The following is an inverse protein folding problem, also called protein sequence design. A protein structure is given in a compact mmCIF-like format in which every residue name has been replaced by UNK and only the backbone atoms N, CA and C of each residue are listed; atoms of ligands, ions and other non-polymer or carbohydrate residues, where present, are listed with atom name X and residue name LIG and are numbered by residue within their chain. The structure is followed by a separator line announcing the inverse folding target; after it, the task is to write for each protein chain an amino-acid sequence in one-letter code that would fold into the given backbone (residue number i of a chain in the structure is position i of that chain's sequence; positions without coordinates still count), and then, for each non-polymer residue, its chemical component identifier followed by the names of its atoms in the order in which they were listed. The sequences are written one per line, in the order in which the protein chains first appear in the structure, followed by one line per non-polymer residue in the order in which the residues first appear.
data_IF_037334941229
#
_entry.id   IF_037334941229
#
_cell.length_a   1.000
_cell.length_b   1.000
_cell.length_c   1.000
_cell.angle_alpha   90.00
_cell.angle_beta   90.00
_cell.angle_gamma   90.00
#
_symmetry.space_group_name_H-M   'P 1'
#
loop_
_entity.id
_entity.type
_entity.pdbx_description
1 polymer ?
#
# COMPACT_ATOMS: atom_id res chain seq x y z
N UNK A 1 0.46 11.26 -18.14
CA UNK A 1 1.86 11.00 -18.27
C UNK A 1 1.68 9.73 -18.25
N UNK A 2 0.76 8.80 -17.51
CA UNK A 2 0.80 7.10 -17.58
C UNK A 2 0.42 6.49 -19.00
N UNK A 3 -0.08 7.17 -20.05
CA UNK A 3 -0.64 6.86 -21.07
C UNK A 3 -1.78 7.48 -21.85
N UNK A 4 -2.86 7.06 -21.22
CA UNK A 4 -3.85 7.31 -21.05
C UNK A 4 -5.20 7.51 -20.41
N UNK A 5 -6.53 7.46 -20.88
CA UNK A 5 -7.62 7.51 -19.73
C UNK A 5 -7.68 5.45 -19.31
N UNK A 6 -7.12 4.87 -20.12
CA UNK A 6 -7.76 3.48 -20.21
C UNK A 6 -6.44 2.90 -19.08
N UNK A 7 -5.65 3.66 -18.69
CA UNK A 7 -4.64 2.88 -17.62
C UNK A 7 -2.81 2.90 -18.44
N UNK A 8 -1.70 2.42 -18.03
CA UNK A 8 -0.51 2.87 -18.29
C UNK A 8 -0.59 1.88 -20.02
N UNK A 9 0.53 2.70 -20.69
CA UNK A 9 0.65 2.16 -21.71
C UNK A 9 2.20 1.81 -22.03
N UNK A 10 2.80 1.29 -23.04
CA UNK A 10 4.03 1.48 -23.70
C UNK A 10 4.77 2.64 -23.54
N UNK A 11 3.73 3.36 -24.03
CA UNK A 11 4.79 4.95 -24.18
C UNK A 11 4.73 5.91 -22.99
N UNK A 12 3.53 4.82 -22.19
CA UNK A 12 3.28 5.70 -20.54
C UNK A 12 4.39 5.69 -19.08
N UNK A 13 4.48 6.18 -18.15
CA UNK A 13 5.02 5.86 -16.95
C UNK A 13 4.15 5.10 -15.78
N UNK A 14 4.01 4.29 -15.29
CA UNK A 14 3.84 4.12 -14.02
C UNK A 14 3.77 4.92 -13.10
N UNK A 15 2.62 5.01 -12.73
CA UNK A 15 2.13 6.08 -11.15
C UNK A 15 2.13 5.51 -10.53
N UNK A 16 2.51 5.94 -9.13
CA UNK A 16 2.18 5.55 -7.61
C UNK A 16 1.53 6.91 -7.20
N UNK A 17 0.05 6.67 -6.55
CA UNK A 17 -0.27 7.60 -5.87
C UNK A 17 -0.34 6.96 -4.42
N UNK A 18 -0.17 8.20 -3.74
CA UNK A 18 0.16 8.51 -2.35
C UNK A 18 0.05 9.59 -1.59
N UNK A 19 0.03 9.58 -0.46
CA UNK A 19 -0.20 7.77 0.22
C UNK A 19 -1.28 7.62 0.86
N UNK A 20 -2.07 6.73 0.30
CA UNK A 20 -3.54 6.22 1.05
C UNK A 20 -3.95 6.23 2.66
N UNK A 21 -4.69 6.22 3.04
CA UNK A 21 -5.82 7.11 2.38
C UNK A 21 -5.42 8.92 2.52
N UNK A 22 -4.42 9.17 3.07
CA UNK A 22 -4.44 10.87 2.89
C UNK A 22 -3.19 11.44 4.32
N UNK A 23 -2.31 11.88 4.34
CA UNK A 23 -1.32 12.31 5.57
C UNK A 23 -1.35 13.67 6.39
N UNK A 24 -2.86 14.24 5.51
CA UNK A 24 -3.54 15.69 6.04
C UNK A 24 -3.67 15.38 7.75
N UNK A 25 -4.53 14.56 7.73
CA UNK A 25 -4.99 14.21 9.23
C UNK A 25 -3.82 14.07 10.21
N UNK A 26 -2.85 14.03 9.83
CA UNK A 26 -1.55 13.77 10.99
C UNK A 26 -1.48 14.84 12.32
N UNK A 27 -1.69 14.16 13.62
CA UNK A 27 -1.48 14.82 14.52
C UNK A 27 0.11 15.85 14.93
N UNK A 28 -0.83 16.78 15.18
CA UNK A 28 -0.08 18.42 15.16
C UNK A 28 0.88 18.46 13.41
N UNK A 29 1.02 18.11 12.51
CA UNK A 29 1.42 18.30 11.61
C UNK A 29 3.04 16.90 11.66
N UNK A 30 2.87 16.22 12.65
CA UNK A 30 4.47 15.84 12.83
C UNK A 30 4.46 14.57 11.25
N UNK A 31 5.99 14.55 11.35
CA UNK A 31 6.41 13.85 10.50
C UNK A 31 6.40 11.99 10.36
N UNK A 32 5.49 11.75 9.81
CA UNK A 32 5.08 10.10 10.36
C UNK A 32 6.49 8.91 10.51
N UNK A 33 7.37 9.31 10.01
CA UNK A 33 8.49 8.25 9.65
C UNK A 33 9.10 8.14 11.56
N UNK A 34 8.48 9.19 12.27
CA UNK A 34 8.75 9.23 13.73
C UNK A 34 7.42 8.75 14.40
N UNK A 35 7.99 8.73 15.54
CA UNK A 35 6.91 8.40 16.87
C UNK A 35 5.84 9.09 17.02
N UNK A 36 6.09 10.48 16.82
CA UNK A 36 4.94 11.22 17.25
C UNK A 36 4.37 12.03 16.00
N UNK A 37 4.69 11.51 14.83
CA UNK A 37 3.68 11.55 13.96
C UNK A 37 2.88 10.22 13.13
N UNK A 38 2.80 9.47 14.36
CA UNK A 38 2.38 7.73 13.92
C UNK A 38 0.81 8.04 13.49
N UNK A 39 0.31 9.13 14.37
CA UNK A 39 -0.88 8.89 14.35
C UNK A 39 -1.90 10.11 13.34
N UNK A 40 -2.65 9.51 12.75
CA UNK A 40 -3.52 10.38 11.82
C UNK A 40 -5.00 10.48 12.59
N UNK A 41 -5.66 11.74 12.65
CA UNK A 41 -6.54 12.46 13.44
C UNK A 41 -8.26 12.24 12.25
N UNK A 42 -8.98 12.30 12.44
CA UNK A 42 -10.14 12.57 11.68
C UNK A 42 -11.21 13.45 12.66
N UNK A 43 -10.72 14.77 12.40
CA UNK A 43 -10.77 15.54 13.19
C UNK A 43 -12.38 16.56 13.39
N UNK A 44 -13.16 15.64 12.59
CA UNK A 44 -14.48 15.84 12.42
C UNK A 44 -15.41 14.66 11.72
N UNK A 45 -16.83 14.77 12.35
CA UNK A 45 -17.12 13.22 11.02
C UNK A 45 -17.33 13.69 9.76
N UNK A 46 -17.24 12.62 9.22
CA UNK A 46 -16.82 11.79 8.10
C UNK A 46 -15.72 13.08 7.04
N UNK A 47 -14.98 13.74 7.53
CA UNK A 47 -13.63 14.58 7.12
C UNK A 47 -13.01 12.72 5.94
N UNK A 48 -12.69 12.03 6.46
CA UNK A 48 -12.06 11.31 6.04
C UNK A 48 -12.89 11.19 4.39
N UNK A 49 -14.20 10.80 4.39
CA UNK A 49 -14.61 11.05 3.13
C UNK A 49 -14.55 12.03 2.21
N UNK A 50 -14.38 13.32 2.89
CA UNK A 50 -14.78 14.55 2.51
C UNK A 50 -13.57 14.74 1.80
N UNK A 51 -12.39 15.05 2.72
CA UNK A 51 -11.47 15.58 2.23
C UNK A 51 -9.94 15.30 1.94
N UNK A 52 -10.16 13.44 2.27
CA UNK A 52 -8.85 12.76 1.99
C UNK A 52 -8.97 11.88 0.70
N UNK A 53 -10.06 11.04 0.86
CA UNK A 53 -10.69 9.95 -0.46
C UNK A 53 -10.78 10.84 -1.39
N UNK A 54 -11.40 12.02 -1.94
CA UNK A 54 -11.79 12.37 -2.89
C UNK A 54 -10.64 12.45 -4.31
N UNK A 55 -9.19 12.92 -3.76
CA UNK A 55 -8.32 12.69 -4.91
C UNK A 55 -8.15 11.18 -5.18
N UNK A 56 -8.29 10.41 -4.13
CA UNK A 56 -7.62 9.05 -4.45
C UNK A 56 -8.39 8.41 -5.49
N UNK A 57 -10.00 8.62 -5.10
CA UNK A 57 -11.22 8.07 -6.30
C UNK A 57 -10.87 8.85 -7.30
N UNK A 58 -10.35 10.04 -7.82
CA UNK A 58 -10.29 10.34 -8.73
C UNK A 58 -9.37 9.73 -9.99
N UNK A 59 -7.90 9.27 -9.03
CA UNK A 59 -6.83 8.80 -9.54
C UNK A 59 -7.37 7.40 -10.24
N UNK A 60 -7.88 6.72 -9.42
CA UNK A 60 -8.88 5.11 -9.61
C UNK A 60 -9.86 5.73 -10.83
N UNK A 61 -10.98 6.45 -11.04
CA UNK A 61 -11.20 6.60 -11.58
C UNK A 61 -10.40 6.94 -13.56
N UNK A 62 -9.26 7.37 -13.51
CA UNK A 62 -8.06 7.21 -14.91
C UNK A 62 -7.66 6.29 -14.64
N UNK A 63 -7.35 4.93 -14.08
CA UNK A 63 -6.80 3.87 -13.88
C UNK A 63 -5.60 3.82 -13.32
N UNK A 64 -5.47 4.32 -12.17
CA UNK A 64 -3.99 4.73 -11.43
C UNK A 64 -3.40 3.56 -11.55
N UNK A 65 -2.16 3.06 -11.47
CA UNK A 65 -1.86 1.18 -11.70
C UNK A 65 -1.47 1.28 -10.30
N UNK A 66 -1.03 2.45 -10.03
CA UNK A 66 -0.50 2.08 -8.29
C UNK A 66 -1.03 2.53 -7.10
N UNK A 67 -0.48 2.20 -5.98
CA UNK A 67 -1.11 2.97 -4.78
C UNK A 67 -0.36 2.54 -3.48
N UNK A 68 0.37 3.58 -2.68
CA UNK A 68 0.68 3.09 -1.89
C UNK A 68 0.23 3.59 -0.26
N UNK A 69 0.47 2.87 0.82
CA UNK A 69 -0.43 3.14 1.70
C UNK A 69 0.65 4.05 2.79
N UNK A 70 -0.17 5.33 3.40
CA UNK A 70 0.52 5.81 4.44
C UNK A 70 1.22 5.74 5.51
N UNK A 71 2.25 5.82 6.35
CA UNK A 71 2.76 5.30 7.39
C UNK A 71 2.16 5.43 9.04
N UNK A 72 1.47 6.28 8.98
CA UNK A 72 1.06 6.82 10.16
C UNK A 72 -0.64 5.62 10.41
N UNK A 73 -1.22 5.84 11.39
CA UNK A 73 -1.71 4.82 11.92
C UNK A 73 -3.21 5.57 12.31
N UNK A 74 -4.73 5.10 12.37
CA UNK A 74 -5.59 5.95 12.78
C UNK A 74 -5.87 5.68 13.92
N UNK A 75 -6.64 7.02 14.67
CA UNK A 75 -7.08 7.25 16.01
C UNK A 75 -8.06 6.98 16.34
N UNK A 76 -8.44 5.74 16.58
CA UNK A 76 -10.29 5.64 17.35
C UNK A 76 -10.48 6.71 18.39
N UNK A 77 -9.31 6.86 19.16
CA UNK A 77 -10.12 7.60 20.85
C UNK A 77 -10.02 9.30 20.12
N UNK A 78 -8.83 9.74 19.23
CA UNK A 78 -8.70 11.15 19.31
C UNK A 78 -9.90 11.30 17.81
N UNK A 79 -10.02 10.30 16.79
CA UNK A 79 -10.96 11.02 15.73
C UNK A 79 -12.15 11.24 16.31
N UNK A 80 -13.22 12.10 15.44
CA UNK A 80 -14.69 11.67 15.12
C UNK A 80 -15.06 10.74 14.29
N UNK A 81 -16.50 10.11 14.37
CA UNK A 81 -16.87 9.23 13.58
C UNK A 81 -16.79 9.09 12.17
N UNK A 82 -16.37 8.34 11.52
CA UNK A 82 -16.04 8.22 9.98
C UNK A 82 -16.82 6.92 9.35
N UNK A 83 -17.39 6.80 8.16
CA UNK A 83 -18.41 6.38 7.54
C UNK A 83 -17.81 5.86 6.16
N UNK A 84 -18.14 4.26 5.54
CA UNK A 84 -17.64 4.37 4.89
C UNK A 84 -18.69 4.81 3.55
N UNK A 85 -18.72 4.08 1.94
CA UNK A 85 -19.65 4.83 0.99
C UNK A 85 -20.94 4.43 1.32
N UNK A 86 -20.73 3.29 2.26
CA UNK A 86 -22.21 2.90 2.62
C UNK A 86 -23.19 3.47 3.71
N UNK A 87 -22.20 4.39 4.00
CA UNK A 87 -22.60 4.75 6.08
C UNK A 87 -22.59 4.23 6.88
N UNK A 88 -21.88 3.34 6.71
CA UNK A 88 -21.53 2.13 8.18
C UNK A 88 -20.37 2.72 8.60
N UNK A 89 -20.40 2.45 10.21
CA UNK A 89 -19.26 3.12 10.63
C UNK A 89 -18.02 2.20 10.06
N UNK A 90 -16.58 3.14 9.93
CA UNK A 90 -15.65 2.70 10.02
C UNK A 90 -14.94 2.07 11.16
N UNK A 91 -14.20 1.51 11.43
CA UNK A 91 -13.54 0.60 12.50
C UNK A 91 -12.22 1.35 12.14
N UNK A 92 -11.54 2.62 13.30
CA UNK A 92 -10.34 2.83 13.08
C UNK A 92 -9.28 2.20 13.96
N UNK A 93 -9.08 0.51 13.63
CA UNK A 93 -8.01 0.05 13.80
C UNK A 93 -6.75 0.59 13.99
N UNK A 94 -5.80 0.44 15.15
CA UNK A 94 -4.84 1.26 15.15
C UNK A 94 -3.51 0.48 14.83
N UNK A 95 -3.38 0.37 13.78
CA UNK A 95 -2.46 -0.15 13.00
C UNK A 95 -2.19 0.53 11.54
N UNK A 96 -0.79 0.46 11.11
CA UNK A 96 -0.25 1.57 10.20
C UNK A 96 -1.35 1.11 8.71
N UNK A 97 -1.36 2.10 7.94
CA UNK A 97 -2.49 1.69 6.81
C UNK A 97 -1.76 0.58 5.66
N UNK A 98 -0.40 -0.05 5.77
CA UNK A 98 -0.43 -0.60 4.92
C UNK A 98 -0.51 -2.17 5.63
N UNK A 99 -0.58 -2.44 7.10
CA UNK A 99 -1.54 -3.14 7.60
C UNK A 99 -3.03 -3.04 8.47
N UNK A 100 -3.80 -2.11 7.83
CA UNK A 100 -4.93 -1.79 8.21
C UNK A 100 -5.51 -2.38 6.75
N UNK A 101 -6.58 -3.99 7.17
CA UNK A 101 -7.18 -4.62 6.44
C UNK A 101 -8.69 -3.92 5.66
N UNK A 102 -9.14 -3.35 7.14
CA UNK A 102 -10.43 -2.26 6.86
C UNK A 102 -10.01 -1.22 5.89
N UNK A 103 -9.08 -0.35 5.42
CA UNK A 103 -9.01 0.53 4.70
C UNK A 103 -7.82 -0.24 3.72
N UNK A 104 -7.13 -0.98 3.12
CA UNK A 104 -6.85 -1.53 2.30
C UNK A 104 -7.85 -2.59 1.86
N UNK A 105 -8.28 -3.77 2.61
CA UNK A 105 -9.38 -4.69 1.27
C UNK A 105 -10.22 -4.18 1.32
N UNK A 106 -11.07 -3.38 2.73
CA UNK A 106 -12.37 -3.24 2.81
C UNK A 106 -12.58 -2.01 2.11
N UNK A 107 -12.09 -0.88 2.30
CA UNK A 107 -12.04 0.77 1.64
C UNK A 107 -11.63 0.98 0.33
N UNK A 108 -10.35 0.64 0.30
CA UNK A 108 -9.30 1.10 -1.11
C UNK A 108 -10.31 -0.37 -2.22
N UNK A 109 -9.97 -1.43 -2.11
CA UNK A 109 -10.36 -2.54 -2.89
C UNK A 109 -11.57 -2.68 -3.07
N UNK A 110 -12.08 -3.26 -2.04
CA UNK A 110 -13.86 -3.38 -2.30
C UNK A 110 -14.74 -2.24 -2.27
N UNK A 111 -14.28 -1.19 -1.90
CA UNK A 111 -15.78 -0.14 -1.98
C UNK A 111 -15.31 0.94 -3.31
N UNK A 112 -13.65 1.13 -3.39
CA UNK A 112 -13.19 2.19 -4.30
C UNK A 112 -13.27 1.52 -5.80
N UNK A 113 -13.20 -0.28 -5.76
CA UNK A 113 -13.04 -0.57 -6.67
C UNK A 113 -11.53 -0.97 -7.20
N UNK A 114 -10.19 -0.24 -6.55
CA UNK A 114 -9.20 -0.37 -7.01
C UNK A 114 -8.46 -1.64 -7.47
N UNK A 115 -8.29 -1.44 -8.80
CA UNK A 115 -7.37 -2.82 -9.58
C UNK A 115 -6.16 -3.10 -10.00
N UNK A 116 -5.52 -2.21 -9.58
CA UNK A 116 -3.82 -2.04 -9.26
C UNK A 116 -3.05 -2.66 -8.75
N UNK A 117 -1.91 -2.32 -8.51
CA UNK A 117 -1.03 -3.46 -7.49
C UNK A 117 -0.86 -2.41 -5.96
N UNK A 118 -0.67 -2.85 -4.83
CA UNK A 118 -0.43 -1.97 -3.50
C UNK A 118 0.95 -2.28 -3.60
N UNK A 119 2.20 -1.06 -3.58
CA UNK A 119 3.69 -1.22 -2.92
C UNK A 119 3.48 -0.47 -1.27
N UNK A 120 4.27 -1.25 -0.79
CA UNK A 120 4.31 -0.31 0.42
C UNK A 120 5.09 0.45 0.52
N UNK A 121 5.35 1.59 1.33
CA UNK A 121 5.99 2.29 1.51
C UNK A 121 7.41 1.63 2.35
N UNK A 122 8.89 2.08 1.97
CA UNK A 122 9.54 1.63 2.70
C UNK A 122 10.17 1.28 4.25
N UNK A 123 10.37 0.41 4.36
CA UNK A 123 11.00 0.25 5.73
C UNK A 123 9.63 -0.31 6.56
N UNK A 124 8.21 -0.37 6.16
CA UNK A 124 7.09 -1.36 7.22
C UNK A 124 7.29 -2.50 8.16
N UNK A 125 8.23 -3.26 7.31
CA UNK A 125 9.33 -4.95 8.03
C UNK A 125 9.51 -3.86 9.47
N UNK A 126 10.35 -3.00 9.62
CA UNK A 126 11.57 -2.39 10.24
C UNK A 126 10.99 -1.55 11.16
N UNK A 127 10.89 -0.50 11.01
CA UNK A 127 10.94 0.94 11.35
C UNK A 127 9.75 1.73 11.42
N UNK A 128 8.51 1.77 10.13
CA UNK A 128 7.49 2.02 10.42
C UNK A 128 6.13 1.30 10.28
N UNK A 129 5.85 0.83 11.25
CA UNK A 129 5.13 -0.47 11.35
C UNK A 129 4.48 0.36 12.64
N UNK A 130 3.85 1.07 12.64
CA UNK A 130 2.92 1.72 13.69
C UNK A 130 2.01 0.66 14.00
N UNK A 131 1.70 0.37 15.65
CA UNK A 131 0.51 -0.20 15.52
C UNK A 131 0.61 -1.35 15.65
N UNK A 132 2.10 -2.31 14.64
CA UNK A 132 1.81 -3.69 14.79
C UNK A 132 3.24 -3.80 15.22
N UNK A 133 3.28 -4.43 16.13
CA UNK A 133 4.49 -4.82 17.42
C UNK A 133 4.64 -6.38 16.65
N UNK A 134 4.82 -7.10 15.58
CA UNK A 134 4.61 -8.42 15.33
C UNK A 134 6.01 -8.61 14.66
N UNK A 135 6.48 -9.95 14.73
CA UNK A 135 7.69 -10.06 13.59
C UNK A 135 6.88 -10.81 12.39
N UNK A 136 5.63 -11.07 12.30
CA UNK A 136 4.49 -11.95 11.22
C UNK A 136 4.56 -10.71 10.20
N UNK A 137 5.04 -9.55 10.00
CA UNK A 137 4.70 -8.73 9.18
C UNK A 137 4.32 -8.56 7.73
N UNK A 138 5.17 -9.34 7.24
CA UNK A 138 5.27 -9.55 5.57
C UNK A 138 4.01 -10.37 5.68
N UNK A 139 4.08 -11.82 6.40
CA UNK A 139 2.59 -12.52 5.89
C UNK A 139 0.92 -11.66 6.37
N UNK A 140 1.14 -11.01 7.46
CA UNK A 140 -0.15 -10.31 7.80
C UNK A 140 -0.46 -9.55 6.45
N UNK A 141 0.62 -8.52 6.14
CA UNK A 141 0.36 -7.57 5.12
C UNK A 141 -0.10 -7.82 3.94
N UNK A 142 0.16 -9.22 3.16
CA UNK A 142 -0.01 -9.94 2.02
C UNK A 142 -1.15 -10.41 2.21
N UNK A 143 -1.55 -11.20 3.27
CA UNK A 143 -2.78 -12.17 3.73
C UNK A 143 -3.79 -11.27 3.49
N UNK A 144 -3.80 -10.35 4.16
CA UNK A 144 -4.76 -9.80 4.80
C UNK A 144 -5.42 -8.21 5.02
N UNK A 145 -4.07 -7.53 4.47
CA UNK A 145 -4.26 -6.66 3.90
C UNK A 145 -4.56 -6.10 2.64
N UNK A 146 -4.23 -6.99 2.12
CA UNK A 146 -3.77 -7.51 0.37
C UNK A 146 -2.92 -6.48 -0.09
N UNK A 147 -1.24 -5.95 0.41
CA UNK A 147 -0.27 -5.35 -0.20
C UNK A 147 0.12 -6.09 -0.98
N UNK A 148 0.80 -6.07 -2.30
CA UNK A 148 0.86 -7.00 -3.41
C UNK A 148 2.88 -6.67 -3.32
N UNK A 149 3.03 -5.88 -3.33
CA UNK A 149 4.85 -5.05 -3.29
C UNK A 149 5.13 -4.43 -1.83
N UNK A 150 6.27 -5.37 -1.25
CA UNK A 150 7.26 -5.09 0.02
C UNK A 150 7.91 -4.28 0.03
N UNK A 151 7.92 -2.48 0.09
CA UNK A 151 9.88 -2.00 -0.42
C UNK A 151 10.33 -2.05 0.96
N UNK A 152 11.99 -2.48 0.50
CA UNK A 152 13.16 -1.92 1.63
C UNK A 152 13.01 -3.21 2.07
N UNK A 153 12.66 -4.48 1.47
CA UNK A 153 13.38 -5.61 2.21
C UNK A 153 14.49 -6.05 1.85
N UNK A 154 15.10 -5.15 0.93
CA UNK A 154 16.50 -5.58 0.91
C UNK A 154 17.23 -5.43 2.01
N UNK A 155 16.98 -4.76 2.89
CA UNK A 155 17.82 -4.44 4.07
C UNK A 155 17.90 -5.86 4.90
N UNK A 156 18.71 -7.06 4.49
CA UNK A 156 19.21 -8.18 5.27
C UNK A 156 18.46 -8.83 6.42
N UNK A 157 19.04 -9.76 6.82
CA UNK A 157 18.33 -10.73 7.59
C UNK A 157 16.89 -10.42 8.13
N UNK A 158 16.80 -8.91 8.80
CA UNK A 158 15.20 -8.94 8.86
C UNK A 158 14.07 -9.39 7.42
N UNK A 159 14.36 -9.03 6.68
CA UNK A 159 13.90 -9.29 5.35
C UNK A 159 13.38 -10.96 5.71
N UNK A 160 14.81 -11.63 5.42
CA UNK A 160 14.51 -13.04 5.53
C UNK A 160 14.12 -14.05 6.81
N UNK A 161 13.92 -13.56 7.82
CA UNK A 161 13.22 -13.86 8.51
C UNK A 161 11.56 -13.68 8.41
N UNK A 162 11.72 -12.78 8.72
CA UNK A 162 9.97 -12.04 8.18
C UNK A 162 9.39 -12.69 7.02
N UNK A 163 10.05 -13.19 6.51
CA UNK A 163 9.37 -14.17 5.25
C UNK A 163 9.62 -16.00 5.45
N UNK A 164 10.62 -15.89 5.97
CA UNK A 164 10.74 -17.47 7.07
C UNK A 164 9.00 -17.47 7.70
N UNK A 165 8.74 -16.75 8.70
CA UNK A 165 7.68 -16.27 9.57
C UNK A 165 6.66 -16.17 8.79
N UNK A 166 6.29 -15.86 7.12
CA UNK A 166 5.26 -16.37 6.91
C UNK A 166 5.03 -17.32 5.99
N UNK A 167 5.90 -18.03 6.76
CA UNK A 167 5.70 -20.22 5.61
C UNK A 167 4.98 -21.04 6.88
N UNK A 168 4.58 -21.70 6.40
CA UNK A 168 3.77 -22.72 6.84
C UNK A 168 4.87 -23.41 8.20
N UNK A 169 5.78 -24.15 7.41
CA UNK A 169 7.11 -24.68 8.26
C UNK A 169 7.34 -23.90 9.81
N UNK A 170 7.64 -22.53 9.45
CA UNK A 170 7.92 -22.05 11.01
C UNK A 170 6.78 -22.16 11.94
N UNK A 171 5.40 -22.20 11.71
CA UNK A 171 4.44 -22.21 12.77
C UNK A 171 3.69 -23.85 13.05
N UNK A 172 5.06 -24.58 12.64
CA UNK A 172 4.83 -25.78 12.33
C UNK A 172 5.83 -26.13 14.21
N UNK A 173 6.53 -25.47 14.00
CA UNK A 173 7.36 -25.32 15.76
C UNK A 173 7.99 -24.06 16.10
N UNK A 174 7.01 -23.32 15.69
CA UNK A 174 6.75 -22.10 16.63
C UNK A 174 5.13 -21.26 17.18
N UNK A 175 4.83 -21.25 17.97
CA UNK A 175 3.55 -20.72 18.77
C UNK A 175 3.05 -19.53 17.57
N UNK A 176 1.97 -19.49 17.19
CA UNK A 176 1.18 -18.55 16.72
C UNK A 176 1.06 -16.96 17.79
N UNK A 177 0.95 -15.87 17.19
CA UNK A 177 1.13 -15.35 18.70
C UNK A 177 -0.34 -14.61 19.04
N UNK A 178 -0.84 -14.51 20.11
CA UNK A 178 -1.69 -14.03 20.58
C UNK A 178 -2.78 -12.78 20.02
N UNK A 179 -4.26 -13.25 19.07
CA UNK A 179 -4.74 -12.73 18.69
C UNK A 179 -4.78 -12.77 17.65
N UNK A 180 -3.81 -13.46 16.97
CA UNK A 180 -3.86 -14.44 15.42
C UNK A 180 -3.88 -15.55 14.94
N UNK A 181 -5.08 -15.66 13.82
CA UNK A 181 -4.61 -17.40 13.63
C UNK A 181 -3.37 -17.61 12.27
N UNK A 182 -3.13 -18.96 12.47
CA UNK A 182 -2.15 -19.11 11.55
C UNK A 182 -2.36 -19.02 10.32
N UNK A 183 -3.50 -18.83 9.50
CA UNK A 183 -3.82 -18.63 8.63
C UNK A 183 -3.63 -16.99 8.07
N UNK A 184 -3.88 -15.77 8.59
CA UNK A 184 -4.19 -14.67 8.86
C UNK A 184 -2.37 -14.45 8.53
N UNK A 185 -1.35 -15.17 8.72
CA UNK A 185 0.05 -15.09 8.43
C UNK A 185 0.67 -15.52 8.14
N UNK A 186 0.35 -16.48 7.40
CA UNK A 186 0.72 -17.54 6.61
C UNK A 186 1.37 -16.78 4.87
N UNK A 187 1.72 -16.89 3.94
CA UNK A 187 1.80 -16.69 2.80
C UNK A 187 1.01 -17.74 2.03
N UNK A 188 0.64 -18.30 1.01
CA UNK A 188 -0.66 -19.35 0.16
C UNK A 188 0.14 -19.07 -0.50
N UNK A 189 0.53 -19.84 -1.84
CA UNK A 189 0.23 -20.03 -3.29
C UNK A 189 -0.95 -18.71 -4.08
N UNK A 190 -2.01 -18.62 -3.15
CA UNK A 190 -3.09 -18.03 -3.92
C UNK A 190 -2.71 -16.29 -3.58
N UNK A 191 -2.16 -16.37 -1.97
CA UNK A 191 -2.15 -14.85 -2.10
C UNK A 191 -0.93 -14.00 -2.43
N UNK A 192 0.22 -14.84 -2.76
CA UNK A 192 1.31 -14.79 -4.02
C UNK A 192 0.65 -14.40 -5.22
N UNK A 193 0.20 -15.52 -5.42
CA UNK A 193 0.04 -15.29 -7.35
C UNK A 193 -1.20 -14.47 -7.40
N UNK A 194 -2.00 -13.84 -6.32
CA UNK A 194 -2.72 -12.40 -6.51
C UNK A 194 -1.54 -11.56 -6.46
N UNK A 195 -0.83 -11.04 -5.28
CA UNK A 195 0.19 -10.09 -5.67
C UNK A 195 0.81 -9.93 -6.90
N UNK A 196 1.58 -11.26 -7.27
CA UNK A 196 2.57 -11.19 -8.28
C UNK A 196 1.36 -10.85 -9.68
N UNK A 197 0.34 -11.74 -9.94
CA UNK A 197 -0.27 -11.35 -11.19
C UNK A 197 -0.85 -9.51 -11.33
N UNK A 198 -1.29 -8.56 -9.80
CA UNK A 198 -1.24 -7.55 -10.20
C UNK A 198 -0.19 -6.81 -10.39
N UNK A 199 0.92 -6.92 -10.13
CA UNK A 199 2.05 -6.36 -10.54
C UNK A 199 2.63 -6.48 -11.54
N UNK A 200 2.84 -7.61 -12.26
CA UNK A 200 3.03 -8.17 -13.34
C UNK A 200 1.97 -7.81 -14.01
N UNK A 201 0.90 -7.47 -14.03
CA UNK A 201 -0.12 -7.03 -15.31
C UNK A 201 -0.01 -5.44 -15.57
N UNK A 202 0.98 -4.78 -14.68
CA UNK A 202 1.81 -3.53 -15.41
C UNK A 202 2.80 -3.65 -16.20
N UNK A 203 3.60 -4.47 -15.94
CA UNK A 203 4.82 -4.55 -16.52
C UNK A 203 4.53 -5.63 -17.95
N UNK A 204 3.66 -6.46 -17.92
CA UNK A 204 2.94 -6.54 -19.62
C UNK A 204 2.04 -5.24 -20.09
N UNK A 205 1.61 -4.39 -19.41
CA UNK A 205 1.05 -3.19 -20.17
C UNK A 205 1.81 -2.18 -20.83
N UNK A 206 3.49 -2.14 -19.61
CA UNK A 206 4.36 -1.06 -19.97
C UNK A 206 4.93 -2.16 -21.17
N UNK A 207 4.67 -2.62 -21.83
CA UNK A 207 6.03 -4.09 -22.96
C UNK A 207 7.36 -4.13 -22.13
N UNK A 208 7.38 -4.21 -21.34
CA UNK A 208 8.83 -4.35 -20.36
C UNK A 208 9.09 -6.03 -20.92
N UNK A 209 8.12 -6.80 -21.35
CA UNK A 209 8.41 -7.89 -21.48
C UNK A 209 8.76 -8.35 -23.62
N UNK A 210 8.54 -7.24 -23.74
CA UNK A 210 9.15 -7.19 -25.36
C UNK A 210 10.28 -6.14 -25.81
N UNK A 211 10.02 -4.63 -24.85
CA UNK A 211 11.38 -3.70 -25.01
C UNK A 211 11.89 -3.50 -23.56
N UNK A 212 12.72 -4.64 -23.18
CA UNK A 212 13.50 -4.53 -22.25
C UNK A 212 14.55 -3.57 -21.73
N UNK A 213 15.36 -3.05 -23.00
CA UNK A 213 16.47 -2.11 -22.93
C UNK A 213 16.16 -1.10 -23.35
N UNK A 214 16.54 0.24 -22.21
CA UNK A 214 16.19 1.43 -23.17
C UNK A 214 17.81 2.17 -23.74
N UNK A 215 17.83 2.71 -24.62
CA UNK A 215 18.92 2.96 -25.23
C UNK A 215 19.56 4.43 -24.80
N UNK A 216 20.65 4.51 -24.28
CA UNK A 216 20.91 5.87 -23.37
C UNK A 216 21.21 7.11 -24.58
N UNK A 217 21.48 6.60 -25.75
CA UNK A 217 21.70 7.82 -26.57
C UNK A 217 20.25 8.21 -27.18
N UNK A 218 19.20 7.56 -27.37
CA UNK A 218 17.98 8.09 -27.97
C UNK A 218 17.18 8.54 -26.71
N UNK A 219 17.84 7.89 -25.17
CA UNK A 219 17.32 8.68 -24.28
C UNK A 219 17.67 10.50 -23.84
N UNK A 220 18.78 10.81 -24.29
CA UNK A 220 19.48 11.80 -24.10
C UNK A 220 19.07 13.15 -25.41
N UNK A 221 17.96 12.63 -26.81
CA UNK A 221 17.58 12.81 -27.48
C UNK A 221 15.83 13.75 -27.47
N UNK A 222 15.44 12.80 -26.67
CA UNK A 222 14.37 13.03 -26.02
C UNK A 222 14.27 13.16 -24.40
N UNK A 223 14.49 13.32 -23.77
CA UNK A 223 14.49 13.78 -22.37
C UNK A 223 14.94 15.46 -22.59
N UNK A 224 14.35 16.11 -21.89
CA UNK A 224 14.65 17.41 -21.07
C UNK A 224 14.24 18.34 -22.34
N UNK A 225 14.54 17.77 -23.81
CA UNK A 225 14.54 18.86 -25.21
C UNK A 225 13.87 20.29 -24.66
N UNK A 226 14.28 21.53 -25.66
CA UNK A 226 13.79 22.49 -25.78
C UNK A 226 11.98 22.68 -26.04
N UNK A 227 11.31 21.57 -26.13
CA UNK A 227 9.88 21.59 -26.31
C UNK A 227 9.54 21.30 -24.98
N UNK A 228 9.97 20.69 -23.81
CA UNK A 228 9.57 20.10 -22.49
C UNK A 228 9.50 21.48 -21.41
N UNK A 229 9.80 22.49 -21.82
CA UNK A 229 10.30 23.72 -21.26
C UNK A 229 9.53 25.21 -21.98
#
# INVERSE_FOLDING_TARGET
IQGGSNGVTPEGVSMTVKHFPGGGARENGFDPHYAAGQWNIYATPGSLQKYHIPAFRAAIRHNAESIMPYYSKPSAEKSAPQEDFNGNPIELQPYGFAYNKVFIDGLLRGQMGFKGYINSDTGIVHNMCWGVDMPERIGYAVTQSGVDLISGLLDNELGEESYARGTNDYYDTHAVPAGFKKEDLVLTDASLNRAVSRTLTELFRQGMFEDTYADPKKAAEVVATKADW
#
